data_IF_654591970845
#
_entry.id   IF_654591970845
#
_cell.length_a   1.000
_cell.length_b   1.000
_cell.length_c   1.000
_cell.angle_alpha   90.00
_cell.angle_beta   90.00
_cell.angle_gamma   90.00
#
_symmetry.space_group_name_H-M   'P 1'
#
loop_
_entity.id
_entity.type
_entity.pdbx_description
1 polymer ?
#
# COMPACT_ATOMS: atom_id res chain seq x y z
N UNK A 1 4.78 17.88 15.43
CA UNK A 1 3.37 17.57 15.35
C UNK A 1 2.37 17.78 16.60
N UNK A 2 1.39 18.42 16.83
CA UNK A 2 0.58 18.11 18.03
C UNK A 2 -0.67 17.51 17.77
N UNK A 3 -0.95 17.95 16.42
CA UNK A 3 -2.21 16.81 16.42
C UNK A 3 -2.10 16.74 15.22
N UNK A 4 -2.35 14.98 14.91
CA UNK A 4 -2.47 14.11 13.93
C UNK A 4 -3.98 13.72 13.42
N UNK A 5 -4.27 13.97 12.53
CA UNK A 5 -5.78 13.87 11.78
C UNK A 5 -5.53 12.28 10.98
N UNK A 6 -6.46 11.06 10.95
CA UNK A 6 -6.38 10.05 10.03
C UNK A 6 -7.86 10.39 9.45
N UNK A 7 -7.58 10.39 8.19
CA UNK A 7 -9.17 10.26 7.40
C UNK A 7 -9.43 8.87 6.76
N UNK A 8 -9.87 8.03 6.66
CA UNK A 8 -10.02 6.85 6.76
C UNK A 8 -9.38 5.68 7.86
N UNK A 9 -10.51 6.05 9.32
CA UNK A 9 -9.80 4.84 10.33
C UNK A 9 -10.10 3.32 10.34
N UNK A 10 -9.25 2.93 9.07
CA UNK A 10 -9.80 1.52 9.08
C UNK A 10 -8.64 1.08 9.26
N UNK A 11 -8.25 -0.35 8.55
CA UNK A 11 -6.85 -1.04 8.88
C UNK A 11 -5.46 -0.76 9.31
N UNK A 12 -5.58 0.40 7.87
CA UNK A 12 -4.40 1.12 7.49
C UNK A 12 -4.49 2.22 8.64
N UNK A 13 -5.31 3.12 8.27
CA UNK A 13 -5.45 4.90 9.53
C UNK A 13 -5.18 4.32 10.93
N UNK A 14 -6.19 3.10 11.14
CA UNK A 14 -5.77 2.54 12.48
C UNK A 14 -4.75 2.42 13.17
N UNK A 15 -4.29 1.63 12.45
CA UNK A 15 -2.85 1.29 12.67
C UNK A 15 -1.09 1.94 12.65
N UNK A 16 -2.03 3.26 11.89
CA UNK A 16 -0.92 4.10 11.97
C UNK A 16 -1.12 4.60 12.69
N UNK A 17 -2.41 5.14 13.69
CA UNK A 17 -2.91 5.75 14.80
C UNK A 17 -2.30 4.81 15.78
N UNK A 18 -2.87 3.97 16.25
CA UNK A 18 -2.06 3.17 17.25
C UNK A 18 -0.35 3.27 16.96
N UNK A 19 0.08 2.93 15.78
CA UNK A 19 1.19 2.71 15.90
C UNK A 19 2.25 3.96 16.74
N UNK A 20 1.78 5.12 16.02
CA UNK A 20 2.19 6.55 16.59
C UNK A 20 2.22 6.72 18.24
N UNK A 21 1.10 5.87 18.57
CA UNK A 21 0.85 5.82 20.37
C UNK A 21 1.75 5.07 20.79
N UNK A 22 2.11 4.10 20.39
CA UNK A 22 2.81 3.40 20.72
C UNK A 22 4.41 3.21 20.90
N UNK A 23 4.83 4.32 20.15
CA UNK A 23 5.62 4.76 19.42
C UNK A 23 5.66 6.14 20.49
N UNK A 24 5.24 6.46 21.30
CA UNK A 24 5.18 7.40 22.42
C UNK A 24 4.57 8.22 22.04
N UNK A 25 4.15 9.18 20.98
CA UNK A 25 3.33 10.05 20.36
C UNK A 25 1.86 10.89 21.76
N UNK A 26 2.56 12.14 22.03
CA UNK A 26 1.49 12.33 23.10
C UNK A 26 0.87 13.55 22.60
N UNK A 27 0.50 13.48 21.48
CA UNK A 27 -0.40 14.84 20.78
C UNK A 27 -1.67 14.26 20.41
N UNK A 28 -2.59 14.88 20.05
CA UNK A 28 -4.30 14.44 19.74
C UNK A 28 -4.43 13.70 18.48
N UNK A 29 -4.91 12.75 18.56
CA UNK A 29 -5.44 12.07 17.38
C UNK A 29 -6.53 12.11 17.18
N UNK A 30 -7.21 13.24 15.58
CA UNK A 30 -8.27 13.11 15.11
C UNK A 30 -8.93 11.99 14.71
N UNK A 31 -9.67 11.67 14.43
CA UNK A 31 -10.52 10.44 13.25
C UNK A 31 -12.14 10.87 12.66
N UNK A 32 -11.40 10.60 11.29
CA UNK A 32 -12.45 11.33 10.03
C UNK A 32 -13.17 10.00 9.75
N UNK A 33 -14.40 9.30 9.76
CA UNK A 33 -14.71 8.02 9.36
C UNK A 33 -16.10 7.95 9.65
N UNK A 34 -16.86 7.06 9.55
CA UNK A 34 -18.30 6.64 9.67
C UNK A 34 -18.38 6.80 10.94
N UNK A 35 -19.56 7.09 11.61
CA UNK A 35 -20.15 6.91 13.42
C UNK A 35 -19.57 5.62 13.93
N UNK A 36 -19.98 4.48 13.15
CA UNK A 36 -19.61 3.19 13.79
C UNK A 36 -18.34 2.96 13.43
N UNK A 37 -17.39 3.41 12.94
CA UNK A 37 -16.11 2.99 12.78
C UNK A 37 -15.17 3.91 13.59
N UNK A 38 -15.44 5.41 14.08
CA UNK A 38 -15.45 6.73 14.98
C UNK A 38 -15.59 5.87 16.59
N UNK A 39 -17.03 5.18 16.76
CA UNK A 39 -16.80 4.41 17.97
C UNK A 39 -16.36 3.40 18.02
N UNK A 40 -15.72 2.28 17.42
CA UNK A 40 -14.94 1.33 17.40
C UNK A 40 -13.26 1.83 18.05
N UNK A 41 -13.20 3.30 17.21
CA UNK A 41 -12.14 3.48 17.06
C UNK A 41 -11.34 4.44 18.46
N UNK A 42 -12.43 5.14 18.81
CA UNK A 42 -12.37 5.19 20.44
C UNK A 42 -12.19 4.15 21.35
N UNK A 43 -12.82 3.09 21.25
CA UNK A 43 -13.05 2.35 21.94
C UNK A 43 -11.82 1.69 22.24
N UNK A 44 -10.38 1.35 20.87
CA UNK A 44 -9.59 0.74 20.81
C UNK A 44 -8.68 1.80 21.11
N UNK A 45 -8.93 3.02 21.62
CA UNK A 45 -7.95 4.03 22.00
C UNK A 45 -7.00 4.29 20.73
N UNK A 46 -7.73 4.05 19.19
CA UNK A 46 -6.88 4.32 18.13
C UNK A 46 -6.93 5.98 17.83
N UNK A 47 -7.80 6.21 18.37
CA UNK A 47 -8.14 7.98 18.15
C UNK A 47 -8.76 8.72 19.54
N UNK A 48 -8.35 9.74 19.97
CA UNK A 48 -8.76 10.87 20.82
C UNK A 48 -10.12 11.52 20.56
N UNK A 49 -10.84 11.81 19.53
CA UNK A 49 -12.46 12.01 19.30
C UNK A 49 -12.44 12.59 18.09
N UNK A 50 -13.48 12.19 17.44
CA UNK A 50 -14.18 12.50 16.19
C UNK A 50 -13.84 14.08 15.69
N UNK A 51 -14.10 13.70 14.54
CA UNK A 51 -13.51 15.37 13.87
C UNK A 51 -14.32 15.41 12.23
N UNK A 52 -14.52 16.42 11.88
CA UNK A 52 -15.37 16.50 10.18
C UNK A 52 -13.88 16.34 9.40
N UNK A 53 -13.70 16.75 7.73
CA UNK A 53 -12.48 16.65 7.22
C UNK A 53 -12.26 18.10 7.63
N UNK A 54 -13.60 18.83 7.60
CA UNK A 54 -12.85 20.65 7.25
C UNK A 54 -12.03 21.39 9.16
N UNK A 55 -12.63 20.38 10.20
CA UNK A 55 -12.10 20.47 11.20
C UNK A 55 -10.66 19.58 11.27
N UNK A 56 -10.29 18.73 10.69
CA UNK A 56 -8.72 17.85 10.15
C UNK A 56 -7.89 19.08 9.45
N UNK A 57 -8.45 19.07 8.71
CA UNK A 57 -7.62 20.27 7.65
C UNK A 57 -6.73 21.55 8.49
N UNK A 58 -8.24 22.32 9.48
CA UNK A 58 -7.60 23.72 10.35
C UNK A 58 -6.76 23.02 11.58
N UNK A 59 -6.77 22.21 12.42
CA UNK A 59 -6.63 21.73 13.73
C UNK A 59 -5.40 21.47 13.71
N UNK A 60 -5.13 20.07 12.47
CA UNK A 60 -4.10 19.48 12.85
C UNK A 60 -2.74 19.74 11.88
N UNK A 61 -1.47 19.40 12.59
CA UNK A 61 -0.09 19.53 11.70
C UNK A 61 0.01 18.58 10.80
N UNK A 62 -0.57 17.20 10.56
CA UNK A 62 -0.98 16.61 9.68
C UNK A 62 -1.83 15.88 9.51
N UNK A 63 -2.30 15.46 8.17
CA UNK A 63 -3.82 14.73 7.86
C UNK A 63 -3.32 13.57 6.85
N UNK A 64 -3.57 12.04 7.41
CA UNK A 64 -3.70 11.37 7.05
C UNK A 64 -4.48 10.32 6.36
N UNK A 65 -4.50 10.70 4.72
CA UNK A 65 -5.72 10.26 4.25
C UNK A 65 -5.25 8.42 4.11
N UNK A 66 -6.13 7.90 4.10
CA UNK A 66 -6.20 6.44 4.73
C UNK A 66 -7.17 5.73 4.14
N UNK A 67 -8.01 6.12 3.59
CA UNK A 67 -9.14 5.70 2.33
C UNK A 67 -9.02 4.85 1.65
N UNK A 68 -9.90 4.30 1.01
CA UNK A 68 -9.41 3.76 -0.69
C UNK A 68 -8.85 4.89 -1.65
N UNK A 69 -8.40 4.38 -2.86
CA UNK A 69 -7.91 5.05 -3.87
C UNK A 69 -8.82 6.12 -4.31
N UNK A 70 -10.14 6.13 -4.62
CA UNK A 70 -10.96 6.68 -5.06
C UNK A 70 -11.68 7.73 -4.05
N UNK A 71 -11.62 6.84 -3.07
CA UNK A 71 -12.61 8.37 -1.98
C UNK A 71 -10.84 9.11 -1.59
N UNK A 72 -9.54 8.86 -1.42
CA UNK A 72 -8.27 9.52 -1.82
C UNK A 72 -8.68 10.87 -2.77
N UNK A 73 -8.58 10.23 -3.55
CA UNK A 73 -8.33 11.20 -4.70
C UNK A 73 -9.92 12.21 -4.65
N UNK A 74 -10.81 11.77 -4.18
CA UNK A 74 -12.33 12.47 -4.24
C UNK A 74 -12.33 13.73 -3.19
N UNK A 75 -11.64 12.97 -1.93
CA UNK A 75 -11.78 13.84 -0.98
C UNK A 75 -10.39 15.20 -1.14
N UNK A 76 -9.80 15.01 -1.76
CA UNK A 76 -8.61 15.68 -1.79
C UNK A 76 -9.07 16.85 -3.07
N UNK A 77 -10.03 16.29 -4.34
CA UNK A 77 -10.24 17.22 -4.85
C UNK A 77 -11.78 18.49 -4.82
N UNK A 78 -12.92 17.64 -3.72
CA UNK A 78 -13.80 18.06 -3.11
C UNK A 78 -13.51 18.90 -2.01
N UNK A 79 -12.55 17.94 -1.34
CA UNK A 79 -12.12 19.25 0.33
C UNK A 79 -11.16 19.89 -0.20
N UNK A 80 -9.86 19.92 -0.75
CA UNK A 80 -8.31 20.27 -0.60
C UNK A 80 -9.09 21.99 -0.62
N UNK A 81 -10.40 22.43 -1.23
CA UNK A 81 -10.76 24.14 -0.74
C UNK A 81 -10.48 24.36 0.84
N UNK A 82 -10.57 23.34 1.19
CA UNK A 82 -11.02 23.49 2.41
C UNK A 82 -8.75 24.01 3.66
N UNK A 83 -7.97 23.41 2.34
CA UNK A 83 -6.71 23.61 3.22
C UNK A 83 -6.01 25.24 2.45
N UNK A 84 -6.03 25.47 3.44
CA UNK A 84 -5.36 27.37 3.22
C UNK A 84 -4.50 27.18 2.62
N UNK A 85 -4.27 28.01 1.59
CA UNK A 85 -2.27 28.35 1.25
C UNK A 85 -1.91 29.26 2.45
N UNK A 86 -0.42 28.54 2.41
CA UNK A 86 0.85 28.92 3.59
C UNK A 86 0.40 28.35 4.83
N UNK A 87 -0.61 27.49 4.74
CA UNK A 87 -0.58 26.46 6.20
C UNK A 87 0.66 25.58 6.16
N UNK A 88 0.65 25.60 7.47
CA UNK A 88 2.08 24.29 7.96
C UNK A 88 1.88 23.03 7.91
N UNK A 89 0.20 22.66 7.26
CA UNK A 89 -0.51 21.67 7.39
C UNK A 89 0.91 20.44 6.29
N UNK A 90 0.84 19.32 6.79
CA UNK A 90 1.50 18.15 5.93
C UNK A 90 0.41 17.31 5.58
N UNK A 91 -0.03 16.99 4.76
CA UNK A 91 -0.87 15.75 3.86
C UNK A 91 0.07 15.01 3.67
N UNK A 92 -0.48 13.57 3.74
CA UNK A 92 0.14 12.52 3.30
C UNK A 92 -1.12 11.21 3.01
N UNK A 93 -0.24 10.29 2.36
CA UNK A 93 -1.68 9.33 2.07
C UNK A 93 -1.10 7.71 2.13
N UNK A 94 -2.33 7.04 2.17
CA UNK A 94 -1.84 5.42 2.50
C UNK A 94 -2.23 4.45 1.41
N UNK A 95 -2.36 5.33 -0.04
CA UNK A 95 -2.97 4.68 -1.57
C UNK A 95 -2.15 3.75 -2.04
N UNK A 96 -2.66 2.67 -2.20
CA UNK A 96 -1.52 1.27 -2.92
C UNK A 96 -1.18 1.87 -4.31
N UNK A 97 -1.28 2.83 -5.01
CA UNK A 97 -1.22 3.79 -6.08
C UNK A 97 -0.87 5.03 -6.28
N UNK A 98 0.38 5.72 -6.90
CA UNK A 98 0.62 7.06 -6.12
C UNK A 98 0.61 8.10 -7.45
N UNK A 99 0.60 7.65 -8.61
CA UNK A 99 0.40 8.79 -9.97
C UNK A 99 -0.63 9.44 -9.78
N UNK A 100 -2.02 8.82 -9.82
CA UNK A 100 -3.12 9.73 -10.14
C UNK A 100 -3.38 10.51 -8.69
N UNK A 101 -2.91 9.93 -7.39
CA UNK A 101 -3.34 10.47 -6.05
C UNK A 101 -2.48 11.55 -6.62
N UNK A 102 -0.90 11.82 -6.54
CA UNK A 102 -0.38 12.68 -6.01
C UNK A 102 -0.43 14.06 -7.24
N UNK A 103 -0.84 13.27 -8.57
CA UNK A 103 -1.68 14.07 -10.00
C UNK A 103 -3.00 15.09 -9.35
N UNK A 104 -3.78 14.33 -8.63
CA UNK A 104 -4.68 15.00 -8.22
C UNK A 104 -4.76 16.05 -7.04
N UNK A 105 -3.38 15.70 -6.01
CA UNK A 105 -2.99 16.82 -5.15
C UNK A 105 -2.04 17.80 -5.78
N UNK A 106 -1.33 17.91 -6.70
CA UNK A 106 -1.20 18.83 -7.51
C UNK A 106 -1.95 19.95 -7.96
N UNK A 107 -2.96 19.31 -8.44
CA UNK A 107 -4.17 19.70 -8.99
C UNK A 107 -4.96 20.86 -8.31
N UNK A 108 -5.16 20.30 -6.84
CA UNK A 108 -6.53 20.67 -6.10
C UNK A 108 -5.94 20.87 -4.40
N UNK A 109 -4.69 20.98 -4.69
CA UNK A 109 -4.13 21.20 -3.07
C UNK A 109 -2.93 22.62 -3.00
N UNK A 110 -2.63 23.23 -2.13
CA UNK A 110 -1.73 23.81 -1.84
C UNK A 110 -0.68 23.41 -2.50
N UNK A 111 0.29 24.33 -3.30
CA UNK A 111 1.84 23.52 -3.53
C UNK A 111 2.50 23.11 -2.51
N UNK A 112 3.17 22.07 -2.46
CA UNK A 112 4.11 22.35 -1.18
C UNK A 112 3.56 21.24 -0.13
N UNK A 113 2.28 21.03 0.17
CA UNK A 113 1.91 20.54 1.53
C UNK A 113 1.63 19.20 1.12
N UNK A 114 1.55 18.61 0.31
CA UNK A 114 1.08 17.01 0.07
C UNK A 114 2.65 16.15 -0.12
N UNK A 115 3.29 14.99 0.68
CA UNK A 115 3.61 14.15 0.55
C UNK A 115 3.26 12.64 -0.02
N UNK A 116 3.34 12.16 -1.43
CA UNK A 116 2.62 10.50 -0.94
C UNK A 116 3.47 9.70 -0.33
N UNK A 117 2.49 8.77 -0.33
CA UNK A 117 2.65 7.33 1.23
C UNK A 117 1.90 6.39 0.97
N UNK A 118 3.04 5.56 0.83
CA UNK A 118 2.25 4.03 0.56
C UNK A 118 2.88 2.95 1.82
N UNK A 119 2.78 2.77 2.91
CA UNK A 119 3.25 1.40 3.62
C UNK A 119 3.12 0.30 2.46
N UNK A 120 3.75 -0.57 2.66
CA UNK A 120 3.90 -1.92 1.95
C UNK A 120 3.30 -2.80 3.12
N UNK A 121 2.23 -3.17 3.52
CA UNK A 121 1.95 -3.76 4.61
C UNK A 121 0.13 -4.03 4.68
N UNK A 122 -0.13 -4.61 4.87
CA UNK A 122 -1.90 -5.42 4.74
C UNK A 122 -1.86 -6.22 5.28
N UNK A 123 -3.41 -6.43 5.96
CA UNK A 123 -3.79 -8.28 6.41
C UNK A 123 -5.31 -8.38 5.88
N UNK A 124 -5.41 -9.64 5.53
CA UNK A 124 -6.79 -10.32 4.83
C UNK A 124 -7.77 -9.90 5.63
N UNK A 125 -7.94 -9.56 6.75
CA UNK A 125 -8.71 -8.68 7.56
C UNK A 125 -8.73 -7.15 7.62
N UNK A 126 -10.37 -6.78 7.66
CA UNK A 126 -10.71 -5.52 7.26
C UNK A 126 -11.16 -4.54 8.81
N UNK A 127 -11.15 -3.06 8.72
CA UNK A 127 -11.84 -2.46 9.72
C UNK A 127 -10.70 -2.01 10.57
N UNK A 128 -11.26 -0.88 11.92
CA UNK A 128 -10.49 -0.74 12.81
C UNK A 128 -10.15 -1.84 13.98
N UNK A 129 -11.06 -2.91 13.91
CA UNK A 129 -10.84 -3.59 14.80
C UNK A 129 -10.20 -4.41 14.41
N UNK A 130 -9.58 -4.80 13.16
CA UNK A 130 -8.29 -5.30 12.72
C UNK A 130 -7.17 -4.29 12.87
N UNK A 131 -7.09 -3.13 13.34
CA UNK A 131 -5.80 -2.45 13.51
C UNK A 131 -4.94 -2.73 14.50
N UNK A 132 -3.54 -2.94 14.04
CA UNK A 132 -2.51 -3.21 14.81
C UNK A 132 -1.21 -2.56 15.04
N UNK A 133 -1.02 -1.96 16.22
CA UNK A 133 0.07 -1.06 16.35
C UNK A 133 1.45 -1.38 16.03
N UNK A 134 1.97 -2.82 15.23
CA UNK A 134 3.15 -3.52 14.72
C UNK A 134 2.87 -3.79 13.50
N UNK A 135 1.83 -3.38 12.21
CA UNK A 135 1.51 -3.73 11.28
C UNK A 135 2.43 -3.14 10.46
N UNK A 136 3.36 -2.46 10.87
CA UNK A 136 4.52 -1.61 9.97
C UNK A 136 5.87 -2.07 10.11
N UNK A 137 5.85 -2.95 11.54
CA UNK A 137 7.39 -3.41 11.59
C UNK A 137 8.05 -4.16 10.43
N UNK A 138 9.20 -3.94 10.28
CA UNK A 138 10.01 -4.32 9.01
C UNK A 138 9.39 -4.06 7.87
N UNK A 139 8.41 -3.09 7.63
CA UNK A 139 7.75 -3.32 6.16
C UNK A 139 8.46 -2.04 5.83
N UNK A 140 8.75 -2.07 4.23
CA UNK A 140 8.87 -0.58 4.18
C UNK A 140 7.68 0.24 3.79
N UNK A 141 8.17 1.42 4.13
CA UNK A 141 6.98 2.83 3.31
C UNK A 141 7.81 3.83 2.37
N UNK A 142 6.87 3.73 1.60
CA UNK A 142 7.29 4.36 0.32
C UNK A 142 6.47 5.44 0.39
N UNK A 143 7.68 6.84 -0.22
CA UNK A 143 7.42 7.74 0.29
C UNK A 143 7.50 8.68 -1.32
N UNK A 144 6.96 8.99 -1.90
CA UNK A 144 7.17 9.96 -3.00
C UNK A 144 6.76 11.53 -2.86
N UNK A 145 8.12 12.19 -3.17
CA UNK A 145 8.25 13.94 -3.12
C UNK A 145 7.69 13.97 -4.39
N UNK A 146 7.22 15.66 -4.80
CA UNK A 146 7.09 16.07 -5.30
C UNK A 146 8.39 17.08 -6.38
N UNK A 147 9.11 17.18 -5.25
CA UNK A 147 10.55 17.75 -5.34
C UNK A 147 11.30 17.15 -4.10
N UNK A 148 12.79 17.15 -4.07
CA UNK A 148 13.68 16.77 -3.87
C UNK A 148 13.67 16.99 -2.56
N UNK A 149 13.67 18.63 -2.34
CA UNK A 149 13.73 19.72 -1.27
C UNK A 149 13.08 19.18 -0.38
N UNK A 150 11.54 18.68 -0.67
CA UNK A 150 10.42 18.06 0.25
C UNK A 150 10.82 17.20 1.14
N UNK A 151 11.93 16.45 1.26
CA UNK A 151 12.20 15.87 2.21
C UNK A 151 13.18 16.57 3.16
N UNK A 152 13.61 17.22 2.88
CA UNK A 152 14.26 18.45 4.17
C UNK A 152 13.45 19.28 5.34
N UNK A 153 11.97 19.50 4.69
CA UNK A 153 11.32 20.67 5.44
C UNK A 153 11.29 19.59 6.90
N UNK A 154 10.65 20.13 8.08
CA UNK A 154 10.80 20.04 9.15
C UNK A 154 9.49 18.85 9.23
N UNK A 155 8.21 19.23 8.60
CA UNK A 155 7.35 18.64 9.04
C UNK A 155 7.58 16.79 8.11
N UNK A 156 8.25 16.82 7.45
CA UNK A 156 8.54 15.32 6.94
C UNK A 156 9.91 14.79 7.19
N UNK A 157 10.61 15.48 7.57
CA UNK A 157 11.36 15.04 8.51
C UNK A 157 11.03 14.73 10.13
N UNK A 158 10.18 15.17 10.67
CA UNK A 158 9.21 14.51 12.03
C UNK A 158 8.41 13.44 11.24
N UNK A 159 7.72 13.73 10.23
CA UNK A 159 6.76 12.84 9.71
C UNK A 159 7.82 11.21 9.75
N UNK A 160 9.11 11.25 9.18
CA UNK A 160 10.08 10.19 9.18
C UNK A 160 10.41 9.68 10.12
N UNK A 161 10.23 10.05 10.98
CA UNK A 161 10.98 9.85 12.57
C UNK A 161 9.98 9.18 13.19
N UNK A 162 8.65 9.19 12.84
CA UNK A 162 7.12 8.57 13.32
C UNK A 162 7.32 7.51 12.63
N UNK A 163 7.33 7.63 11.31
CA UNK A 163 7.69 6.02 10.40
C UNK A 163 8.71 4.98 11.15
N UNK A 164 9.63 6.02 10.79
CA UNK A 164 11.14 4.85 11.71
C UNK A 164 10.53 4.26 13.07
N UNK A 165 10.12 5.10 13.89
CA UNK A 165 9.82 4.89 15.24
C UNK A 165 8.42 3.54 15.56
N UNK A 166 8.16 3.65 14.25
CA UNK A 166 6.88 2.87 14.04
C UNK A 166 7.39 1.26 13.66
N UNK A 167 8.42 1.40 13.16
CA UNK A 167 9.52 -0.01 12.99
C UNK A 167 9.22 -0.23 10.81
N UNK A 168 9.04 0.75 10.80
CA UNK A 168 9.08 0.67 9.15
C UNK A 168 10.33 1.67 8.64
N UNK A 169 10.07 0.83 7.73
CA UNK A 169 11.79 1.35 6.60
C UNK A 169 11.49 2.17 5.27
N UNK A 170 11.67 3.55 5.92
CA UNK A 170 11.43 5.04 5.00
C UNK A 170 12.10 4.50 3.51
N UNK A 171 11.61 4.33 2.21
CA UNK A 171 11.76 4.31 0.72
C UNK A 171 11.46 5.13 0.03
N UNK A 172 12.28 6.37 -0.53
CA UNK A 172 12.15 7.25 -1.71
C UNK A 172 12.05 6.90 -2.69
N UNK A 173 11.13 6.96 -3.91
CA UNK A 173 10.94 6.90 -5.30
C UNK A 173 10.03 8.00 -5.96
N UNK A 174 10.00 8.05 -6.97
CA UNK A 174 8.92 8.74 -7.68
C UNK A 174 7.57 8.06 -8.00
N UNK A 175 6.07 8.75 -8.09
CA UNK A 175 5.18 8.45 -7.95
C UNK A 175 5.20 7.19 -9.15
N UNK A 176 5.97 7.37 -10.58
CA UNK A 176 6.09 6.57 -11.49
C UNK A 176 6.99 5.37 -11.49
N UNK A 177 8.17 5.54 -10.67
CA UNK A 177 9.21 4.57 -9.80
C UNK A 177 8.25 3.40 -8.65
N UNK A 178 7.46 3.68 -8.05
CA UNK A 178 6.97 3.42 -7.11
C UNK A 178 5.22 2.24 -7.96
N UNK A 179 4.66 3.15 -9.17
CA UNK A 179 3.45 2.54 -9.27
C UNK A 179 3.96 1.19 -10.42
N UNK A 180 4.97 1.52 -11.02
CA UNK A 180 6.17 0.23 -12.19
C UNK A 180 6.29 -0.85 -10.98
N UNK A 181 7.08 -0.31 -9.80
CA UNK A 181 7.85 -1.47 -8.96
C UNK A 181 6.32 -2.11 -8.66
N UNK A 182 4.96 -1.80 -8.01
CA UNK A 182 4.10 -2.34 -7.20
C UNK A 182 3.62 -2.86 -8.62
N UNK A 183 3.31 -3.28 -9.92
CA UNK A 183 2.53 -3.74 -10.72
C UNK A 183 3.33 -5.03 -10.65
N UNK A 184 4.66 -4.95 -10.53
CA UNK A 184 5.40 -6.16 -10.85
C UNK A 184 5.52 -7.27 -9.45
N UNK A 185 5.46 -6.70 -8.19
CA UNK A 185 5.64 -6.87 -7.20
C UNK A 185 4.64 -7.59 -6.23
N UNK A 186 3.53 -6.69 -6.25
CA UNK A 186 1.96 -7.11 -5.74
C UNK A 186 1.17 -6.99 -6.87
N UNK A 187 0.83 -6.56 -7.54
CA UNK A 187 -0.42 -6.32 -8.68
C UNK A 187 -0.34 -7.80 -9.55
N UNK A 188 0.54 -7.65 -10.23
CA UNK A 188 1.22 -8.91 -11.29
C UNK A 188 0.59 -10.65 -10.09
N UNK A 189 1.55 -10.45 -8.95
CA UNK A 189 1.21 -12.24 -8.54
C UNK A 189 -0.08 -11.80 -7.78
N UNK A 190 -0.99 -11.08 -7.73
CA UNK A 190 -2.52 -11.03 -7.33
C UNK A 190 -3.50 -12.03 -8.61
N UNK A 191 -3.09 -11.37 -9.56
CA UNK A 191 -3.07 -11.59 -10.97
C UNK A 191 -2.99 -13.09 -11.49
N UNK A 192 -1.95 -13.49 -11.08
CA UNK A 192 -1.31 -14.49 -11.30
C UNK A 192 -1.68 -15.78 -10.59
N UNK A 193 -2.05 -15.58 -9.18
CA UNK A 193 -2.78 -16.47 -7.98
C UNK A 193 -4.25 -16.97 -8.92
N UNK A 194 -5.04 -15.39 -9.07
CA UNK A 194 -6.03 -15.61 -9.52
C UNK A 194 -6.14 -16.68 -10.81
N UNK A 195 -5.55 -16.28 -11.71
CA UNK A 195 -5.46 -17.15 -12.75
C UNK A 195 -5.02 -18.45 -12.59
N UNK A 196 -3.83 -18.36 -12.21
CA UNK A 196 -3.67 -20.22 -11.41
C UNK A 196 -4.99 -21.06 -10.66
N UNK A 197 -6.03 -20.10 -9.99
CA UNK A 197 -6.89 -20.68 -8.66
C UNK A 197 -8.20 -21.07 -10.20
N UNK A 198 -8.22 -20.10 -11.22
CA UNK A 198 -9.25 -20.15 -12.36
C UNK A 198 -8.91 -21.41 -13.00
N UNK A 199 -7.42 -21.34 -13.65
CA UNK A 199 -6.52 -22.55 -14.51
C UNK A 199 -7.06 -23.94 -13.90
N UNK A 200 -6.42 -24.10 -12.89
CA UNK A 200 -6.69 -25.37 -12.02
C UNK A 200 -8.13 -25.51 -12.11
N UNK A 201 -8.99 -25.15 -11.35
CA UNK A 201 -10.54 -24.74 -11.59
C UNK A 201 -10.75 -25.79 -12.90
N UNK A 202 -10.95 -25.00 -13.57
CA UNK A 202 -11.28 -25.63 -15.16
C UNK A 202 -10.65 -26.97 -15.79
N UNK A 203 -9.49 -27.09 -15.41
CA UNK A 203 -8.94 -28.43 -15.88
C UNK A 203 -9.05 -29.25 -14.73
N UNK A 204 -9.45 -29.09 -13.56
CA UNK A 204 -9.19 -30.54 -12.81
C UNK A 204 -10.97 -30.30 -12.06
N UNK A 205 -11.85 -31.10 -12.82
CA UNK A 205 -13.34 -30.54 -12.50
C UNK A 205 -13.53 -31.44 -11.38
N UNK A 206 -12.71 -32.65 -11.37
CA UNK A 206 -13.16 -33.91 -10.36
C UNK A 206 -12.67 -33.79 -9.05
N UNK A 207 -13.39 -33.89 -7.87
CA UNK A 207 -12.81 -34.06 -6.91
C UNK A 207 -11.84 -34.69 -6.33
N UNK A 208 -11.50 -35.87 -7.36
CA UNK A 208 -10.55 -36.76 -6.74
C UNK A 208 -9.33 -35.71 -7.07
N UNK A 209 -9.20 -35.45 -8.43
CA UNK A 209 -7.99 -34.91 -8.98
C UNK A 209 -7.61 -33.66 -7.95
N UNK A 210 -8.72 -32.88 -7.79
CA UNK A 210 -8.64 -31.56 -6.74
C UNK A 210 -8.07 -32.05 -5.53
N UNK A 211 -7.97 -33.28 -4.68
CA UNK A 211 -7.19 -33.11 -3.71
C UNK A 211 -5.58 -33.74 -3.98
N UNK A 212 -5.29 -33.75 -5.32
CA UNK A 212 -3.60 -33.20 -5.35
C UNK A 212 -3.45 -31.98 -5.25
N UNK A 213 -3.89 -31.15 -4.81
CA UNK A 213 -3.27 -29.86 -4.77
C UNK A 213 -2.23 -29.75 -3.46
N UNK A 214 -1.16 -29.70 -3.42
CA UNK A 214 -0.19 -29.41 -2.56
C UNK A 214 -0.26 -28.71 -1.78
N UNK A 215 0.93 -28.20 -0.80
CA UNK A 215 1.46 -27.02 -0.71
C UNK A 215 1.87 -26.05 -1.54
N UNK A 216 2.24 -26.49 -2.21
CA UNK A 216 3.03 -25.39 -4.04
C UNK A 216 2.13 -25.02 -4.03
N UNK A 217 0.53 -25.46 -4.55
CA UNK A 217 -0.59 -25.06 -5.05
C UNK A 217 -1.29 -24.09 -4.24
N UNK A 218 -1.18 -24.06 -2.81
CA UNK A 218 -2.16 -23.27 -1.87
C UNK A 218 -0.63 -22.14 -1.63
N UNK A 219 0.22 -22.37 -1.07
CA UNK A 219 1.05 -20.99 -1.37
C UNK A 219 1.21 -20.14 -2.65
N UNK A 220 0.96 -20.45 -3.81
CA UNK A 220 0.44 -20.07 -5.19
C UNK A 220 -0.51 -19.44 -5.06
N UNK A 221 -1.67 -19.88 -4.76
CA UNK A 221 -3.08 -19.22 -4.70
C UNK A 221 -3.75 -18.58 -3.70
N UNK A 222 -3.26 -18.69 -2.49
CA UNK A 222 -3.65 -18.11 -1.51
C UNK A 222 -3.76 -16.04 -1.54
N UNK A 223 -3.52 -15.67 -2.22
CA UNK A 223 -3.93 -14.11 -2.91
C UNK A 223 -4.90 -14.38 -3.81
N UNK A 224 -5.64 -15.49 -4.02
CA UNK A 224 -6.87 -15.57 -4.85
C UNK A 224 -8.06 -15.52 -3.93
N UNK A 225 -7.51 -15.33 -2.50
CA UNK A 225 -8.89 -15.71 -1.48
C UNK A 225 -8.93 -13.50 -1.49
N UNK A 226 -8.53 -12.98 -2.05
CA UNK A 226 -8.16 -11.30 -2.10
C UNK A 226 -9.60 -11.02 -2.55
N UNK A 227 -10.45 -10.03 -1.97
CA UNK A 227 -11.95 -9.52 -2.34
C UNK A 227 -11.38 -8.35 -3.63
N UNK A 228 -12.48 -8.81 -4.51
CA UNK A 228 -12.11 -7.85 -5.94
C UNK A 228 -12.51 -6.21 -5.14
N UNK A 229 -12.91 -6.03 -4.41
CA UNK A 229 -13.35 -4.76 -3.83
C UNK A 229 -12.36 -3.96 -3.33
N UNK A 230 -11.07 -4.67 -3.02
CA UNK A 230 -9.74 -3.87 -2.45
C UNK A 230 -9.13 -3.86 -3.88
N UNK A 231 -9.19 -4.43 -4.50
CA UNK A 231 -8.57 -4.50 -5.99
C UNK A 231 -9.03 -3.62 -6.47
N UNK A 232 -10.57 -3.46 -7.32
CA UNK A 232 -10.99 -2.65 -8.58
C UNK A 232 -10.07 -1.18 -8.40
N UNK A 233 -10.01 -0.04 -7.24
CA UNK A 233 -9.19 0.68 -7.57
C UNK A 233 -8.10 0.38 -7.95
N UNK A 234 -7.29 -0.29 -7.39
CA UNK A 234 -5.96 -0.60 -7.75
C UNK A 234 -6.13 -0.86 -9.19
N UNK A 235 -6.63 -1.70 -9.45
CA UNK A 235 -6.46 -2.50 -11.25
C UNK A 235 -6.84 -1.23 -11.91
N UNK A 236 -7.83 -0.35 -11.73
CA UNK A 236 -7.77 1.15 -12.42
C UNK A 236 -6.78 2.09 -12.80
N UNK A 237 -6.84 2.32 -10.98
CA UNK A 237 -5.56 3.78 -11.03
C UNK A 237 -3.92 3.31 -11.29
N UNK A 238 -3.75 1.79 -11.91
CA UNK A 238 -2.54 1.39 -12.48
C UNK A 238 -2.75 0.29 -13.47
N UNK A 239 -3.68 0.27 -14.30
CA UNK A 239 -3.77 -0.32 -15.56
C UNK A 239 -3.07 -0.62 -16.39
N UNK A 240 -2.23 0.00 -16.93
CA UNK A 240 -1.12 0.46 -18.09
C UNK A 240 0.18 0.06 -17.39
N UNK A 241 0.49 0.39 -16.13
CA UNK A 241 1.75 -0.51 -15.38
C UNK A 241 1.41 -1.91 -15.45
N UNK A 242 -0.01 -2.22 -14.98
CA UNK A 242 -0.02 -3.79 -14.81
C UNK A 242 -0.22 -4.94 -15.89
N UNK A 243 -0.85 -3.82 -17.07
CA UNK A 243 -1.09 -4.38 -18.68
C UNK A 243 0.51 -4.54 -18.79
N UNK A 244 1.69 -4.16 -18.79
CA UNK A 244 3.16 -4.09 -19.44
C UNK A 244 3.57 -5.10 -18.30
N UNK A 245 3.00 -4.96 -17.29
CA UNK A 245 3.89 -6.41 -16.51
C UNK A 245 2.98 -7.20 -16.59
N UNK A 246 2.10 -7.92 -16.83
CA UNK A 246 1.08 -8.97 -17.82
C UNK A 246 1.92 -9.42 -19.24
N UNK A 247 2.08 -8.54 -20.06
CA UNK A 247 2.58 -8.81 -21.24
C UNK A 247 4.05 -9.54 -20.53
N UNK A 248 5.17 -8.45 -19.82
CA UNK A 248 6.23 -8.96 -19.66
C UNK A 248 6.10 -10.53 -19.45
N UNK A 249 5.17 -10.71 -18.09
CA UNK A 249 5.16 -12.38 -18.31
C UNK A 249 4.65 -13.51 -18.62
N UNK A 250 3.83 -13.26 -19.65
CA UNK A 250 2.82 -13.66 -20.27
C UNK A 250 4.67 -14.13 -21.28
N UNK A 251 5.45 -13.10 -21.89
CA UNK A 251 6.49 -13.36 -22.38
C UNK A 251 7.46 -14.62 -22.11
N UNK A 252 7.73 -14.23 -20.75
CA UNK A 252 8.48 -15.50 -19.89
C UNK A 252 7.68 -17.14 -19.82
N UNK A 253 6.24 -17.48 -19.63
CA UNK A 253 5.67 -18.47 -19.73
C UNK A 253 5.91 -19.06 -21.17
N UNK A 254 5.59 -17.86 -21.82
CA UNK A 254 5.39 -18.67 -23.61
C UNK A 254 7.03 -19.21 -23.54
N UNK A 255 8.05 -18.74 -23.53
CA UNK A 255 9.11 -18.54 -23.30
C UNK A 255 9.71 -20.43 -23.17
N UNK A 256 8.99 -20.53 -21.50
CA UNK A 256 9.07 -21.50 -20.86
C UNK A 256 8.85 -22.86 -21.77
N UNK A 257 7.00 -22.44 -22.18
CA UNK A 257 6.44 -23.83 -22.90
C UNK A 257 7.21 -23.88 -24.29
N UNK A 258 7.97 -23.00 -24.78
CA UNK A 258 8.69 -23.57 -26.35
C UNK A 258 10.22 -24.40 -25.31
N UNK A 259 10.73 -23.94 -24.67
CA UNK A 259 12.09 -24.36 -23.67
C UNK A 259 11.62 -26.06 -23.19
N UNK A 260 10.79 -26.05 -22.71
CA UNK A 260 10.46 -27.60 -22.24
C UNK A 260 10.49 -28.61 -23.45
N UNK A 261 10.00 -28.16 -24.80
CA UNK A 261 10.05 -28.93 -26.04
C UNK A 261 11.09 -29.07 -26.28
N UNK A 262 11.98 -27.55 -26.33
CA UNK A 262 13.00 -27.65 -28.12
C UNK A 262 14.43 -27.76 -26.99
N UNK A 263 15.01 -27.02 -25.72
CA UNK A 263 15.92 -26.68 -25.03
C UNK A 263 15.60 -27.00 -23.56
N UNK A 264 15.37 -28.51 -22.44
CA UNK A 264 15.59 -28.33 -21.39
C UNK A 264 16.78 -27.44 -20.47
N UNK A 265 18.12 -27.44 -21.36
CA UNK A 265 19.10 -26.98 -20.63
C UNK A 265 18.76 -25.28 -20.23
N UNK A 266 18.17 -24.77 -21.81
CA UNK A 266 17.96 -23.23 -21.27
C UNK A 266 17.08 -23.38 -20.07
N UNK A 267 15.79 -24.09 -20.16
CA UNK A 267 15.38 -23.93 -19.06
C UNK A 267 15.67 -24.12 -17.69
N UNK A 268 16.83 -25.14 -17.18
CA UNK A 268 17.52 -24.96 -16.07
C UNK A 268 18.60 -23.66 -16.04
N UNK A 269 18.73 -23.21 -16.95
CA UNK A 269 19.37 -21.80 -16.74
C UNK A 269 18.34 -20.75 -16.15
N UNK A 270 17.25 -20.73 -16.64
CA UNK A 270 16.16 -20.09 -15.90
C UNK A 270 15.85 -20.48 -14.09
N UNK A 271 15.96 -21.48 -14.30
CA UNK A 271 15.43 -22.08 -12.83
C UNK A 271 16.55 -21.36 -11.54
N UNK A 272 18.14 -21.43 -12.24
CA UNK A 272 19.25 -21.03 -11.35
C UNK A 272 19.16 -19.48 -11.03
N UNK A 273 18.80 -18.95 -12.10
CA UNK A 273 18.62 -17.56 -12.26
C UNK A 273 17.58 -16.83 -11.48
N UNK A 274 16.48 -17.66 -11.38
CA UNK A 274 14.96 -17.58 -10.20
C UNK A 274 15.78 -17.37 -8.84
N UNK A 275 16.30 -18.32 -8.85
CA UNK A 275 16.60 -19.41 -7.44
C UNK A 275 18.13 -18.13 -6.90
N UNK A 276 18.90 -17.86 -7.76
CA UNK A 276 20.00 -16.55 -7.47
C UNK A 276 19.56 -14.91 -6.78
N UNK A 277 18.26 -14.95 -8.29
CA UNK A 277 17.41 -13.45 -7.76
C UNK A 277 16.82 -13.46 -6.79
N UNK A 278 16.00 -14.74 -6.16
CA UNK A 278 15.40 -14.88 -4.81
C UNK A 278 16.07 -14.91 -3.49
N UNK A 279 17.32 -15.70 -3.31
CA UNK A 279 18.18 -15.51 -2.55
C UNK A 279 18.61 -14.11 -2.29
N UNK A 280 19.30 -13.31 -3.33
CA UNK A 280 19.80 -11.94 -3.00
C UNK A 280 18.61 -11.13 -2.71
N UNK A 281 17.27 -11.31 -2.98
CA UNK A 281 16.38 -10.16 -2.81
C UNK A 281 15.66 -10.23 -1.26
N UNK A 282 16.22 -11.50 -0.29
CA UNK A 282 15.56 -11.74 0.66
C UNK A 282 17.20 -11.80 1.50
N UNK A 283 18.08 -11.80 1.35
CA UNK A 283 19.00 -12.04 1.65
C UNK A 283 19.96 -10.77 2.68
N UNK A 284 19.46 -9.40 0.90
CA UNK A 284 19.39 -8.36 1.50
C UNK A 284 18.58 -7.35 2.71
N UNK A 285 17.40 -7.88 2.72
CA UNK A 285 16.20 -8.05 3.73
C UNK A 285 17.05 -8.05 5.28
N UNK A 286 18.04 -8.98 5.18
CA UNK A 286 18.27 -9.60 6.70
C UNK A 286 19.39 -8.77 7.21
N UNK A 287 20.54 -8.51 6.28
CA UNK A 287 21.39 -7.73 6.83
C UNK A 287 21.32 -5.95 6.94
N UNK A 288 20.32 -5.45 6.67
CA UNK A 288 19.49 -4.35 6.79
C UNK A 288 18.74 -4.05 8.06
N UNK A 289 19.03 -4.92 8.38
CA UNK A 289 17.96 -4.77 10.24
C UNK A 289 18.85 -4.84 11.21
#
# INVERSE_FOLDING_TARGET
MRTVAIVGVGLIGGSFALALKKAGFTGEILGVSSERTIATALERGAIDRAATFEQAVNEADFVYLASPIRNIITDIERKGKFVKPGSRLLVSDAGSTKQEIVAAAAKYLPMGIFLGGHPMAGKESRGVSSADANLFQGRTYVLTPTASEQMQWPAVIELLQWISKAGANPLVLTPQQHDHAVAFTSHLPQLISTALAISVDRNLPDANSQKTAGPGFQDMSRLALSSFEVWSDILDSNAAEIDAALESYIAVLTQFRTQLKTDPAALQISFEQAAAFRKRLFTATILGS
#
